data_IF_538195508691
#
_entry.id   IF_538195508691
#
_cell.length_a   1.000
_cell.length_b   1.000
_cell.length_c   1.000
_cell.angle_alpha   90.00
_cell.angle_beta   90.00
_cell.angle_gamma   90.00
#
_symmetry.space_group_name_H-M   'P 1'
#
loop_
_entity.id
_entity.type
_entity.pdbx_description
1 polymer ?
#
# COMPACT_ATOMS: atom_id res chain seq x y z
N UNK A 1 5.61 -21.06 70.23
CA UNK A 1 5.16 -20.29 69.27
C UNK A 1 5.70 -20.81 68.25
N UNK A 2 4.57 -21.14 66.96
CA UNK A 2 4.74 -21.70 66.05
C UNK A 2 4.12 -20.22 64.77
N UNK A 3 5.30 -20.12 64.14
CA UNK A 3 4.78 -18.91 63.06
C UNK A 3 4.93 -19.68 61.78
N UNK A 4 3.27 -19.36 61.45
CA UNK A 4 2.77 -19.26 60.33
C UNK A 4 3.18 -18.27 59.21
N UNK A 5 3.95 -19.23 58.20
CA UNK A 5 4.47 -18.16 56.91
C UNK A 5 3.27 -17.88 56.10
N UNK A 6 2.30 -17.35 55.95
CA UNK A 6 1.56 -16.92 54.96
C UNK A 6 1.98 -17.58 53.53
N UNK A 7 1.32 -17.99 52.66
CA UNK A 7 2.16 -18.10 51.21
C UNK A 7 1.76 -16.63 50.44
N UNK A 8 2.81 -15.94 49.81
CA UNK A 8 3.43 -15.23 48.70
C UNK A 8 2.80 -15.37 47.98
N UNK A 9 1.82 -14.67 47.68
CA UNK A 9 0.41 -14.70 46.51
C UNK A 9 0.93 -14.13 45.27
N UNK A 10 2.13 -15.30 44.50
CA UNK A 10 2.64 -14.67 42.83
C UNK A 10 1.99 -13.59 42.67
N UNK A 11 2.06 -12.40 42.49
CA UNK A 11 1.50 -11.30 41.68
C UNK A 11 1.70 -12.12 40.41
N UNK A 12 0.99 -12.20 39.44
CA UNK A 12 1.17 -12.32 37.72
C UNK A 12 2.10 -11.00 37.23
N UNK A 13 3.11 -10.75 37.30
CA UNK A 13 3.72 -9.39 36.89
C UNK A 13 2.43 -8.86 35.24
N UNK A 14 2.43 -7.78 35.13
CA UNK A 14 1.58 -7.48 33.52
C UNK A 14 2.67 -7.44 32.41
N UNK A 15 1.74 -8.77 31.53
CA UNK A 15 2.95 -8.41 30.36
C UNK A 15 2.77 -7.46 29.29
N UNK A 16 4.05 -6.38 29.79
CA UNK A 16 4.08 -5.20 28.93
C UNK A 16 3.71 -5.74 27.20
N UNK A 17 2.90 -4.99 26.68
CA UNK A 17 2.95 -4.93 25.28
C UNK A 17 4.09 -4.50 24.34
N UNK A 18 4.54 -5.08 23.45
CA UNK A 18 5.86 -4.83 22.40
C UNK A 18 5.47 -3.42 21.98
N UNK A 19 6.30 -2.63 22.18
CA UNK A 19 6.78 -1.26 21.47
C UNK A 19 6.48 -1.33 20.47
N UNK A 20 6.52 -2.22 19.12
CA UNK A 20 5.85 -2.44 17.92
C UNK A 20 4.84 -2.72 17.71
N UNK A 21 4.14 -3.41 18.61
CA UNK A 21 3.04 -4.01 18.30
C UNK A 21 1.73 -2.78 18.62
N UNK A 22 2.61 -1.47 19.77
CA UNK A 22 1.96 -0.89 20.07
C UNK A 22 1.66 0.57 18.85
N UNK A 23 3.27 0.62 18.18
CA UNK A 23 3.42 1.33 16.95
C UNK A 23 1.70 1.40 16.10
N UNK A 24 2.39 -0.32 15.52
CA UNK A 24 1.80 -0.73 14.66
C UNK A 24 -0.25 -0.74 14.83
N UNK A 25 -0.19 -1.23 15.97
CA UNK A 25 -1.83 -0.64 16.30
C UNK A 25 -2.54 0.56 16.38
N UNK A 26 -1.41 1.75 16.78
CA UNK A 26 -1.84 3.13 16.34
C UNK A 26 -1.87 3.59 15.53
N UNK A 27 -0.96 3.38 14.46
CA UNK A 27 -1.19 3.90 13.02
C UNK A 27 -2.03 3.11 12.31
N UNK A 28 -2.54 1.74 12.15
CA UNK A 28 -3.25 0.79 11.98
C UNK A 28 -4.92 1.37 12.49
N UNK A 29 -4.99 2.04 13.78
CA UNK A 29 -6.42 2.39 13.99
C UNK A 29 -6.21 3.85 13.46
N UNK A 30 -5.38 4.56 13.13
CA UNK A 30 -5.70 5.73 12.23
C UNK A 30 -5.86 5.48 10.80
N UNK A 31 -5.19 4.66 10.38
CA UNK A 31 -5.30 3.90 8.89
C UNK A 31 -6.77 3.46 8.72
N UNK A 32 -7.37 2.77 9.68
CA UNK A 32 -8.96 2.24 9.82
C UNK A 32 -9.90 3.91 9.89
N UNK A 33 -9.39 4.48 10.01
CA UNK A 33 -10.34 6.07 10.07
C UNK A 33 -10.25 6.46 8.87
N UNK A 34 -9.24 6.76 8.44
CA UNK A 34 -8.99 7.26 7.06
C UNK A 34 -9.72 6.34 6.15
N UNK A 35 -9.65 4.95 6.45
CA UNK A 35 -10.61 3.85 5.41
C UNK A 35 -12.05 3.68 5.41
N UNK A 36 -12.64 4.48 6.69
CA UNK A 36 -14.14 4.85 6.69
C UNK A 36 -14.45 6.19 6.15
N UNK A 37 -13.77 6.95 5.89
CA UNK A 37 -14.08 7.91 4.94
C UNK A 37 -13.79 7.80 3.52
N UNK A 38 -12.70 7.41 3.37
CA UNK A 38 -11.92 7.22 2.04
C UNK A 38 -13.16 6.31 1.22
N UNK A 39 -13.50 5.04 1.76
CA UNK A 39 -13.79 4.22 0.81
C UNK A 39 -15.30 4.90 0.20
N UNK A 40 -16.18 5.48 1.22
CA UNK A 40 -17.61 5.96 0.82
C UNK A 40 -17.29 7.38 -0.02
N UNK A 41 -16.30 7.96 0.03
CA UNK A 41 -16.03 8.96 -0.75
C UNK A 41 -15.83 8.06 -2.37
N UNK A 42 -15.11 7.36 -2.39
CA UNK A 42 -14.18 6.62 -3.73
C UNK A 42 -15.21 5.93 -4.14
N UNK A 43 -16.55 4.91 -3.36
CA UNK A 43 -17.28 4.09 -3.82
C UNK A 43 -18.20 5.23 -4.47
N UNK A 44 -18.71 6.53 -4.00
CA UNK A 44 -19.61 6.87 -4.63
C UNK A 44 -19.09 7.81 -5.61
N UNK A 45 -17.82 8.16 -5.72
CA UNK A 45 -17.42 8.84 -7.26
C UNK A 45 -17.28 7.93 -8.00
N UNK A 46 -16.77 6.65 -7.95
CA UNK A 46 -16.69 5.61 -9.21
C UNK A 46 -18.29 5.12 -9.15
N UNK A 47 -19.64 5.06 -8.85
CA UNK A 47 -20.57 5.00 -8.75
C UNK A 47 -21.04 6.61 -10.02
N UNK A 48 -21.22 7.20 -9.29
CA UNK A 48 -21.02 8.64 -10.08
C UNK A 48 -20.45 8.75 -11.32
N UNK A 49 -19.39 8.07 -11.63
CA UNK A 49 -18.50 8.05 -12.85
C UNK A 49 -19.22 6.94 -13.94
N UNK A 50 -19.71 5.61 -13.31
CA UNK A 50 -20.07 4.28 -13.97
C UNK A 50 -21.70 5.03 -14.45
N UNK A 51 -22.58 5.75 -13.48
CA UNK A 51 -23.44 6.43 -14.29
C UNK A 51 -23.28 7.25 -15.20
N UNK A 52 -23.06 8.17 -15.13
CA UNK A 52 -22.34 9.14 -16.17
C UNK A 52 -21.72 8.60 -17.59
N UNK A 53 -21.09 7.12 -17.91
CA UNK A 53 -20.89 6.83 -19.04
C UNK A 53 -21.91 5.72 -19.27
N UNK A 54 -22.38 5.12 -18.61
CA UNK A 54 -23.84 4.61 -19.06
C UNK A 54 -24.98 6.04 -19.66
N UNK A 55 -24.82 6.98 -19.11
CA UNK A 55 -26.15 7.78 -19.39
C UNK A 55 -25.76 8.11 -20.70
N UNK A 56 -24.48 8.48 -21.04
CA UNK A 56 -23.58 8.76 -22.37
C UNK A 56 -23.19 7.88 -23.23
N UNK A 57 -23.35 6.93 -23.38
CA UNK A 57 -22.85 5.80 -24.05
C UNK A 57 -23.66 4.83 -23.92
N UNK A 58 -24.74 4.83 -23.14
CA UNK A 58 -25.56 3.49 -23.27
C UNK A 58 -25.03 2.30 -22.09
N UNK A 59 -23.87 2.18 -22.57
CA UNK A 59 -23.11 0.92 -21.94
C UNK A 59 -21.84 1.54 -20.89
N UNK A 60 -21.07 0.53 -20.44
CA UNK A 60 -19.50 0.21 -19.46
C UNK A 60 -19.55 -0.92 -20.18
N UNK A 61 -18.29 -0.48 -20.83
CA UNK A 61 -17.60 -2.01 -21.49
C UNK A 61 -16.07 -2.35 -20.65
N UNK A 62 -15.63 -1.20 -20.05
CA UNK A 62 -14.82 -1.07 -19.35
C UNK A 62 -14.47 -0.81 -17.80
N UNK A 63 -13.67 -0.87 -17.17
CA UNK A 63 -14.20 -1.38 -15.50
C UNK A 63 -12.98 0.00 -15.20
N UNK A 64 -14.17 0.81 -14.13
CA UNK A 64 -13.99 2.32 -13.86
C UNK A 64 -13.81 1.95 -12.66
N UNK A 65 -13.66 0.26 -12.20
CA UNK A 65 -13.06 0.34 -10.40
C UNK A 65 -11.82 0.43 -10.65
N UNK A 66 -11.01 -0.30 -11.95
CA UNK A 66 -9.94 -0.89 -12.06
C UNK A 66 -8.82 0.73 -12.03
N UNK A 67 -9.82 1.76 -13.14
CA UNK A 67 -9.17 2.83 -13.27
C UNK A 67 -9.07 3.80 -12.08
N UNK A 68 -10.13 3.64 -10.75
CA UNK A 68 -10.05 4.29 -9.55
C UNK A 68 -8.53 3.41 -8.79
N UNK A 69 -8.08 2.64 -8.82
CA UNK A 69 -6.55 2.12 -8.42
C UNK A 69 -5.91 3.33 -8.43
N UNK A 70 -5.82 4.19 -9.99
CA UNK A 70 -4.63 4.99 -9.93
C UNK A 70 -4.99 6.05 -8.31
N UNK A 71 -6.14 6.46 -8.21
CA UNK A 71 -6.68 7.51 -7.11
C UNK A 71 -6.20 6.79 -5.30
N UNK A 72 -6.18 5.09 -5.28
CA UNK A 72 -5.79 4.57 -4.42
C UNK A 72 -4.27 4.79 -4.01
N UNK A 73 -3.81 4.50 -5.23
CA UNK A 73 -2.08 4.64 -5.20
C UNK A 73 -1.78 5.76 -4.53
N UNK A 74 -1.82 6.70 -5.08
CA UNK A 74 -1.79 8.39 -5.05
C UNK A 74 -1.76 8.56 -3.54
N UNK A 75 -3.12 8.17 -2.81
CA UNK A 75 -3.89 8.21 -1.85
C UNK A 75 -2.98 7.99 -1.14
N UNK A 76 -2.79 5.90 -0.81
CA UNK A 76 -1.52 5.70 0.16
C UNK A 76 -0.33 6.27 -0.03
N UNK A 77 0.09 6.55 -0.99
CA UNK A 77 1.95 7.10 -1.13
C UNK A 77 1.89 8.31 -0.24
N UNK A 78 0.66 9.20 -0.61
CA UNK A 78 0.60 10.56 0.21
C UNK A 78 0.28 10.54 1.77
N UNK A 79 -0.53 9.24 2.22
CA UNK A 79 -0.65 9.41 3.48
C UNK A 79 0.81 8.50 4.21
N UNK A 80 1.25 7.27 3.24
CA UNK A 80 2.96 7.22 3.53
C UNK A 80 3.83 8.16 4.14
N UNK A 81 4.20 9.11 2.97
CA UNK A 81 5.10 10.41 3.23
C UNK A 81 4.60 11.20 4.50
N UNK A 82 3.19 11.75 5.04
CA UNK A 82 2.95 11.97 6.08
C UNK A 82 3.14 11.31 7.59
N UNK A 83 2.45 9.65 7.33
CA UNK A 83 3.46 9.32 8.44
C UNK A 83 4.69 9.38 8.62
N UNK A 84 6.07 8.97 7.22
CA UNK A 84 7.22 8.98 7.97
C UNK A 84 7.78 10.45 7.89
N UNK A 85 6.99 11.64 7.87
CA UNK A 85 7.68 12.76 7.93
C UNK A 85 7.19 13.35 9.24
N UNK A 86 5.59 13.16 9.98
CA UNK A 86 5.75 13.62 11.01
C UNK A 86 5.88 12.45 12.27
N UNK A 87 6.08 11.19 12.37
CA UNK A 87 6.01 10.08 13.21
C UNK A 87 7.16 10.03 14.05
N UNK A 88 7.96 10.42 13.26
CA UNK A 88 9.74 9.74 13.80
C UNK A 88 9.79 10.57 15.13
N UNK A 89 9.68 11.76 14.88
CA UNK A 89 10.04 12.88 16.28
C UNK A 89 8.71 12.79 17.57
N UNK A 90 7.87 12.29 17.48
CA UNK A 90 6.65 12.53 18.30
C UNK A 90 6.80 10.56 18.82
N UNK A 91 7.76 10.04 18.26
CA UNK A 91 7.57 8.46 18.87
C UNK A 91 8.88 8.23 19.57
N UNK A 92 10.40 9.52 19.07
CA UNK A 92 11.37 9.03 20.00
C UNK A 92 10.99 9.91 21.48
N UNK A 93 10.48 11.29 21.27
CA UNK A 93 9.88 12.22 22.34
C UNK A 93 9.34 10.91 23.41
N UNK A 94 8.50 10.09 23.10
CA UNK A 94 7.98 9.00 23.89
C UNK A 94 8.80 8.08 24.41
N UNK A 95 10.05 8.35 24.23
CA UNK A 95 10.95 7.31 24.75
C UNK A 95 11.31 6.25 23.84
N UNK A 96 10.67 5.95 22.92
CA UNK A 96 10.07 4.76 22.38
C UNK A 96 11.73 4.26 21.36
N UNK A 97 11.91 2.95 20.63
CA UNK A 97 13.49 2.68 20.19
C UNK A 97 12.67 3.36 18.65
N UNK A 98 13.80 3.51 17.64
CA UNK A 98 13.53 3.99 16.03
C UNK A 98 13.32 2.49 15.41
N UNK A 99 13.97 1.12 16.12
CA UNK A 99 13.74 -0.45 15.86
C UNK A 99 11.46 -0.44 15.65
N UNK A 100 11.54 -0.31 16.78
CA UNK A 100 10.16 -0.67 16.88
C UNK A 100 9.54 0.36 16.44
N UNK A 101 9.55 1.60 15.92
CA UNK A 101 9.12 2.55 14.69
C UNK A 101 9.04 1.81 13.61
N UNK A 102 10.10 1.25 12.99
CA UNK A 102 10.76 1.17 11.45
C UNK A 102 9.60 -0.19 11.77
N UNK A 103 9.74 -1.26 12.66
CA UNK A 103 8.99 -2.65 12.53
C UNK A 103 7.33 -2.49 12.75
N UNK A 104 6.98 -1.60 13.60
CA UNK A 104 5.64 -0.99 13.73
C UNK A 104 5.20 0.12 12.67
N UNK A 105 5.44 0.59 11.87
CA UNK A 105 5.39 1.30 10.80
C UNK A 105 5.12 0.66 9.95
N UNK A 106 6.35 -0.91 9.30
CA UNK A 106 6.10 -1.20 8.20
C UNK A 106 5.09 -2.78 8.53
N UNK A 107 5.11 -3.05 9.27
CA UNK A 107 3.60 -4.31 9.79
C UNK A 107 2.53 -3.35 9.62
N UNK A 108 2.14 -2.49 10.51
CA UNK A 108 0.97 -1.30 10.15
C UNK A 108 1.06 -0.87 8.07
N UNK A 109 1.88 0.02 8.04
CA UNK A 109 1.57 -0.16 6.48
C UNK A 109 1.42 -1.12 5.39
N UNK A 110 1.97 -2.27 5.47
CA UNK A 110 1.92 -3.51 5.19
C UNK A 110 0.71 -4.11 5.50
N UNK A 111 -0.04 -3.84 6.58
CA UNK A 111 -1.25 -4.83 6.56
C UNK A 111 -1.76 -3.71 5.92
N UNK A 112 -2.00 -2.31 6.33
CA UNK A 112 -3.40 -1.54 5.27
C UNK A 112 -2.72 -1.34 3.83
N UNK A 113 -2.04 -1.67 3.13
CA UNK A 113 -1.94 -1.72 1.34
C UNK A 113 -3.15 -3.21 0.93
N UNK A 114 -2.16 -4.08 1.89
CA UNK A 114 -3.08 -5.77 1.78
C UNK A 114 -4.61 -5.11 1.91
N UNK A 115 -4.98 -4.47 3.11
CA UNK A 115 -6.39 -4.37 3.24
C UNK A 115 -6.96 -3.99 2.23
N UNK A 116 -6.57 -2.69 1.81
CA UNK A 116 -7.13 -1.61 0.51
C UNK A 116 -6.97 -2.28 -0.67
N UNK A 117 -5.81 -3.47 -0.78
CA UNK A 117 -6.04 -3.97 -2.54
C UNK A 117 -6.76 -4.95 -1.91
N UNK A 118 -6.99 -6.18 -1.35
CA UNK A 118 -8.11 -6.49 -1.06
C UNK A 118 -9.83 -5.58 -1.22
N UNK A 119 -9.64 -4.56 -0.85
CA UNK A 119 -11.34 -4.16 -0.85
C UNK A 119 -11.22 -4.10 -2.08
N UNK A 120 -9.95 -2.82 -3.02
CA UNK A 120 -10.50 -2.42 -4.36
C UNK A 120 -10.79 -4.12 -5.24
N UNK A 121 -10.04 -5.18 -5.35
CA UNK A 121 -10.27 -6.43 -5.64
C UNK A 121 -11.75 -6.75 -5.61
N UNK A 122 -12.02 -6.69 -4.61
CA UNK A 122 -13.78 -6.77 -4.00
C UNK A 122 -14.81 -5.70 -4.99
N UNK A 123 -14.09 -4.88 -4.97
CA UNK A 123 -14.80 -3.69 -5.91
C UNK A 123 -15.04 -4.15 -7.04
N UNK A 124 -14.07 -4.39 -7.83
CA UNK A 124 -13.37 -4.80 -9.15
C UNK A 124 -14.34 -5.70 -9.51
N UNK A 125 -14.44 -6.80 -8.90
CA UNK A 125 -14.99 -8.25 -9.13
C UNK A 125 -17.22 -8.05 -8.95
N UNK A 126 -17.62 -7.03 -7.80
CA UNK A 126 -18.81 -6.67 -8.03
C UNK A 126 -19.11 -6.01 -9.20
N UNK A 127 -17.76 -5.11 -9.33
CA UNK A 127 -18.43 -4.01 -10.69
C UNK A 127 -18.91 -5.35 -11.93
N UNK A 128 -18.00 -6.34 -12.31
CA UNK A 128 -17.84 -7.27 -12.93
C UNK A 128 -19.17 -7.84 -13.09
N UNK A 129 -19.62 -8.27 -11.80
CA UNK A 129 -20.85 -8.84 -11.83
C UNK A 129 -22.03 -7.97 -12.16
N UNK A 130 -22.11 -7.01 -11.76
CA UNK A 130 -23.14 -6.05 -12.29
C UNK A 130 -23.01 -6.08 -13.47
N UNK A 131 -22.03 -5.64 -14.58
CA UNK A 131 -21.88 -5.51 -15.80
C UNK A 131 -22.45 -6.85 -16.58
N UNK A 132 -22.27 -7.87 -15.90
CA UNK A 132 -22.81 -9.20 -16.47
C UNK A 132 -24.37 -9.44 -16.45
N UNK A 133 -24.48 -8.97 -15.28
CA UNK A 133 -26.45 -8.36 -15.20
C UNK A 133 -26.59 -7.30 -16.46
N UNK A 134 -26.27 -5.98 -16.63
CA UNK A 134 -26.41 -5.41 -17.91
C UNK A 134 -25.87 -5.72 -18.91
N UNK A 135 -25.32 -7.11 -18.77
CA UNK A 135 -24.93 -7.19 -20.69
C UNK A 135 -23.67 -6.13 -20.92
N UNK A 136 -23.17 -5.39 -20.18
CA UNK A 136 -22.02 -4.42 -20.77
C UNK A 136 -20.35 -5.46 -20.24
N UNK A 137 -19.65 -5.18 -21.12
CA UNK A 137 -18.35 -5.86 -21.34
C UNK A 137 -17.82 -5.09 -19.81
N UNK A 138 -16.29 -5.86 -19.67
CA UNK A 138 -15.58 -5.69 -18.24
C UNK A 138 -14.42 -5.70 -18.37
N UNK A 139 -13.71 -5.30 -19.82
CA UNK A 139 -12.59 -5.59 -19.86
C UNK A 139 -12.13 -4.54 -18.64
N UNK A 140 -10.43 -5.02 -18.23
CA UNK A 140 -9.37 -4.04 -17.83
C UNK A 140 -8.63 -3.79 -18.29
N UNK A 141 -8.62 -2.77 -18.74
CA UNK A 141 -7.75 -1.91 -19.81
C UNK A 141 -6.40 -0.96 -18.91
N UNK A 142 -6.23 -1.36 -17.54
CA UNK A 142 -5.46 -0.10 -16.66
C UNK A 142 -4.53 -1.42 -16.39
N UNK A 143 -4.52 -2.95 -16.18
CA UNK A 143 -3.36 -3.48 -15.01
C UNK A 143 -2.47 -3.83 -16.07
N UNK A 144 -1.14 -3.38 -14.87
CA UNK A 144 0.39 -3.49 -14.99
C UNK A 144 0.45 -4.59 -15.34
N UNK A 145 0.47 -5.52 -14.84
CA UNK A 145 1.33 -6.71 -14.25
C UNK A 145 1.16 -7.75 -14.99
N UNK A 146 -0.69 -7.52 -16.01
CA UNK A 146 -1.31 -8.52 -15.78
C UNK A 146 -2.32 -8.60 -17.71
N UNK A 147 -2.11 -7.23 -18.08
CA UNK A 147 -2.73 -6.38 -19.08
C UNK A 147 -4.18 -7.22 -19.55
N UNK A 148 -4.63 -6.58 -20.71
CA UNK A 148 -6.50 -6.57 -20.49
C UNK A 148 -6.54 -7.86 -21.09
N UNK A 149 -5.70 -9.11 -21.25
CA UNK A 149 -5.80 -10.56 -21.16
C UNK A 149 -5.85 -11.16 -19.66
N UNK A 150 -5.20 -10.86 -18.81
CA UNK A 150 -5.03 -11.48 -17.66
C UNK A 150 -6.30 -12.28 -17.09
N UNK A 151 -5.86 -13.24 -16.41
CA UNK A 151 -6.88 -14.29 -15.54
C UNK A 151 -7.19 -13.15 -14.31
N UNK A 152 -8.45 -13.17 -13.80
CA UNK A 152 -9.02 -13.16 -12.81
C UNK A 152 -8.10 -12.64 -11.39
N UNK A 153 -7.45 -14.23 -11.35
CA UNK A 153 -6.67 -14.42 -10.22
C UNK A 153 -5.08 -13.47 -9.96
N UNK A 154 -4.65 -12.20 -11.02
CA UNK A 154 -3.59 -11.88 -11.65
C UNK A 154 -3.97 -10.51 -10.34
N UNK A 155 -5.20 -10.25 -11.16
CA UNK A 155 -5.85 -8.96 -10.32
C UNK A 155 -5.25 -8.93 -8.17
N UNK A 156 -5.52 -9.44 -7.73
CA UNK A 156 -4.72 -9.22 -6.36
C UNK A 156 -3.45 -9.29 -6.17
N UNK A 157 -2.59 -9.70 -7.28
CA UNK A 157 -1.37 -9.99 -6.92
C UNK A 157 -0.88 -8.48 -7.64
N UNK A 158 -1.40 -8.21 -8.19
CA UNK A 158 -0.79 -6.65 -8.62
C UNK A 158 -1.64 -5.71 -8.40
N UNK A 159 -2.16 -5.61 -7.63
CA UNK A 159 -2.77 -5.09 -6.61
C UNK A 159 -2.44 -4.45 -5.18
N UNK A 160 -2.38 -5.44 -4.71
CA UNK A 160 -1.24 -5.71 -3.57
C UNK A 160 0.43 -5.65 -3.87
N UNK A 161 0.83 -5.60 -4.63
CA UNK A 161 2.24 -5.36 -4.93
C UNK A 161 2.28 -3.43 -5.43
N UNK A 162 1.56 -3.21 -6.29
CA UNK A 162 0.94 -1.41 -6.55
C UNK A 162 0.79 -1.02 -4.93
N UNK A 163 0.43 -1.44 -4.30
CA UNK A 163 -0.42 -0.47 -3.47
C UNK A 163 0.76 -0.62 -2.11
N UNK A 164 1.57 -2.20 -2.13
CA UNK A 164 2.48 -1.69 -0.92
C UNK A 164 3.77 -0.96 -1.52
N UNK A 165 3.89 -1.02 -2.83
CA UNK A 165 5.27 -0.21 -3.58
C UNK A 165 5.09 1.26 -3.17
N UNK A 166 3.63 1.69 -3.49
CA UNK A 166 3.05 3.32 -3.31
C UNK A 166 3.29 3.73 -2.07
N UNK A 167 2.80 2.28 -0.71
CA UNK A 167 3.09 3.26 0.84
C UNK A 167 4.82 2.93 0.60
N UNK A 168 5.31 1.80 0.13
CA UNK A 168 6.94 1.82 0.86
C UNK A 168 7.84 3.06 0.27
N UNK A 169 7.60 3.47 -1.45
CA UNK A 169 8.12 4.59 -1.55
C UNK A 169 7.79 5.84 -1.00
N UNK A 170 6.54 6.14 -0.86
CA UNK A 170 5.96 7.09 -0.09
C UNK A 170 6.60 7.39 1.50
N UNK A 171 6.99 6.39 2.58
CA UNK A 171 7.76 6.34 3.38
C UNK A 171 9.04 6.63 3.23
N UNK A 172 9.41 6.06 2.17
CA UNK A 172 10.98 6.38 1.60
C UNK A 172 11.10 7.86 1.59
N UNK A 173 10.37 8.69 0.50
CA UNK A 173 10.03 9.82 0.49
C UNK A 173 10.11 10.53 1.63
N UNK A 174 9.14 10.28 2.39
CA UNK A 174 8.85 10.81 3.72
C UNK A 174 10.07 10.87 4.77
N UNK A 175 10.73 9.83 4.81
CA UNK A 175 11.75 9.90 5.47
C UNK A 175 13.36 10.48 4.93
N UNK A 176 13.34 10.29 3.65
CA UNK A 176 14.39 11.51 2.84
C UNK A 176 14.27 12.41 3.39
N UNK A 177 13.22 13.37 2.91
CA UNK A 177 12.65 14.59 3.46
C UNK A 177 13.27 15.14 5.09
N UNK A 178 12.77 14.34 5.74
CA UNK A 178 13.36 14.29 7.07
C UNK A 178 14.82 14.26 7.73
N UNK A 179 15.89 13.76 6.66
CA UNK A 179 17.07 13.66 6.53
C UNK A 179 17.47 14.77 6.23
N UNK A 180 17.47 14.85 5.06
CA UNK A 180 18.31 16.00 4.12
C UNK A 180 17.33 17.11 3.54
N UNK A 181 16.26 17.83 4.41
CA UNK A 181 15.41 18.57 4.00
C UNK A 181 15.37 18.42 2.28
N UNK A 182 15.19 20.32 2.08
CA UNK A 182 14.89 20.40 0.83
C UNK A 182 15.63 19.77 -0.37
N UNK A 183 17.17 19.17 -0.03
CA UNK A 183 17.79 18.77 -1.11
C UNK A 183 17.61 17.04 -1.31
N UNK A 184 16.50 16.90 -0.66
CA UNK A 184 15.81 15.63 -0.58
C UNK A 184 14.98 15.48 -1.99
N UNK A 185 14.77 16.53 -3.00
CA UNK A 185 14.35 16.77 -4.11
C UNK A 185 14.76 16.23 -5.04
N UNK A 186 16.30 16.73 -5.09
CA UNK A 186 17.04 15.84 -6.24
C UNK A 186 17.36 13.86 -6.04
N UNK A 187 16.82 13.58 -4.74
CA UNK A 187 16.74 11.75 -4.44
C UNK A 187 15.01 11.91 -4.95
N UNK A 188 14.40 12.71 -5.65
CA UNK A 188 13.14 11.67 -5.94
C UNK A 188 12.89 10.91 -6.51
N UNK A 189 13.53 11.45 -7.79
CA UNK A 189 13.50 10.25 -9.40
C UNK A 189 14.39 8.92 -8.60
N UNK A 190 14.97 8.68 -7.58
CA UNK A 190 15.22 7.68 -7.26
C UNK A 190 14.56 6.61 -6.04
N UNK A 191 13.90 7.67 -5.66
CA UNK A 191 12.93 7.31 -4.28
C UNK A 191 11.31 7.05 -5.00
N UNK A 192 11.11 8.25 -5.72
CA UNK A 192 9.64 7.18 -6.79
C UNK A 192 9.48 6.46 -7.50
N UNK A 193 10.54 6.57 -8.05
CA UNK A 193 11.11 5.97 -9.78
C UNK A 193 11.22 4.32 -9.51
N UNK A 194 11.16 3.93 -8.39
CA UNK A 194 10.49 1.94 -8.44
C UNK A 194 8.88 2.26 -8.47
N UNK A 195 8.21 3.20 -8.11
CA UNK A 195 6.61 2.94 -8.35
C UNK A 195 6.75 3.46 -9.53
N UNK A 196 6.73 4.47 -10.18
CA UNK A 196 6.60 5.01 -11.83
C UNK A 196 7.24 3.91 -12.37
N UNK A 197 8.30 3.46 -12.72
CA UNK A 197 9.03 2.10 -13.38
C UNK A 197 7.51 1.00 -13.22
N UNK A 198 6.98 0.81 -12.25
CA UNK A 198 6.05 -0.11 -12.20
C UNK A 198 4.87 -0.06 -12.72
N UNK A 199 4.45 1.18 -12.42
CA UNK A 199 3.38 2.19 -13.76
C UNK A 199 3.26 2.61 -15.28
N UNK A 200 4.56 2.59 -15.25
CA UNK A 200 4.77 2.67 -16.92
C UNK A 200 5.44 1.60 -17.81
N UNK A 201 5.46 0.42 -16.50
CA UNK A 201 6.50 -1.19 -17.46
C UNK A 201 5.36 -1.83 -18.20
N UNK A 202 3.73 -1.57 -17.80
CA UNK A 202 2.59 -2.16 -18.07
C UNK A 202 1.94 -1.97 -19.56
N UNK A 203 2.67 -0.48 -19.75
CA UNK A 203 2.00 0.14 -20.77
C UNK A 203 3.16 -0.14 -22.17
N UNK A 204 3.87 -1.22 -22.41
CA UNK A 204 4.81 -1.56 -23.06
C UNK A 204 3.57 -2.86 -23.51
N UNK A 205 3.45 -2.07 -25.27
CA UNK A 205 2.38 -3.14 -26.06
C UNK A 205 3.49 -4.59 -26.20
N UNK A 206 3.26 -5.28 -25.30
CA UNK A 206 3.24 -6.85 -25.63
C UNK A 206 2.53 -7.40 -26.30
N UNK A 207 1.48 -7.04 -26.95
CA UNK A 207 0.85 -7.96 -27.62
C UNK A 207 1.09 -7.44 -29.17
N UNK A 208 2.28 -6.95 -29.56
CA UNK A 208 2.52 -6.80 -30.75
C UNK A 208 3.72 -7.68 -30.95
N UNK A 209 4.69 -7.99 -30.63
CA UNK A 209 6.00 -9.00 -30.18
C UNK A 209 5.32 -10.01 -30.52
N UNK A 210 5.28 -10.80 -31.94
CA UNK A 210 4.60 -12.39 -32.79
C UNK A 210 5.71 -13.32 -31.62
N UNK A 211 5.03 -14.29 -31.01
CA UNK A 211 5.63 -15.57 -30.34
C UNK A 211 5.60 -15.08 -28.74
N UNK A 212 5.61 -13.69 -27.99
CA UNK A 212 5.79 -13.82 -26.92
C UNK A 212 4.30 -13.33 -26.05
N UNK A 213 3.42 -13.15 -26.73
CA UNK A 213 1.65 -13.30 -26.51
C UNK A 213 1.47 -14.42 -25.94
N UNK A 214 1.64 -15.60 -26.71
CA UNK A 214 1.65 -17.19 -26.42
C UNK A 214 2.10 -17.58 -24.86
N UNK A 215 3.48 -17.38 -24.60
CA UNK A 215 4.23 -17.42 -23.60
C UNK A 215 3.82 -17.27 -22.30
N UNK A 216 2.62 -18.18 -21.93
CA UNK A 216 2.03 -18.54 -20.63
C UNK A 216 1.76 -16.90 -20.00
N UNK A 217 0.32 -16.08 -19.70
CA UNK A 217 0.72 -14.87 -19.05
C UNK A 217 1.00 -15.35 -17.36
N UNK A 218 0.82 -16.53 -16.63
CA UNK A 218 1.49 -16.96 -15.38
C UNK A 218 2.65 -16.39 -15.63
N UNK A 219 3.57 -16.76 -16.10
CA UNK A 219 5.05 -16.55 -16.15
C UNK A 219 5.39 -15.31 -16.05
N UNK A 220 4.81 -14.10 -17.04
CA UNK A 220 4.79 -12.80 -17.39
C UNK A 220 4.30 -11.84 -16.22
N UNK A 221 2.90 -12.70 -15.44
CA UNK A 221 2.57 -12.22 -14.07
C UNK A 221 3.29 -12.47 -12.58
N UNK A 222 4.36 -13.73 -12.98
CA UNK A 222 5.17 -14.41 -11.91
C UNK A 222 6.39 -13.83 -11.51
N UNK A 223 7.29 -12.66 -12.55
CA UNK A 223 8.22 -12.48 -12.69
C UNK A 223 7.86 -10.79 -12.96
N UNK A 224 6.69 -9.92 -13.03
CA UNK A 224 6.16 -8.93 -12.94
C UNK A 224 6.18 -8.44 -11.59
N UNK A 225 5.42 -9.62 -11.00
CA UNK A 225 4.74 -9.83 -9.61
C UNK A 225 5.95 -9.99 -8.30
N UNK A 226 7.12 -10.58 -9.01
CA UNK A 226 8.52 -11.20 -8.61
C UNK A 226 9.10 -9.77 -8.03
N UNK A 227 9.56 -8.91 -9.52
CA UNK A 227 10.17 -7.85 -10.13
C UNK A 227 9.75 -6.70 -8.75
N UNK A 228 8.32 -6.05 -8.81
CA UNK A 228 7.65 -5.45 -7.91
C UNK A 228 7.78 -5.82 -6.17
N UNK A 229 7.43 -7.13 -5.96
CA UNK A 229 7.87 -7.69 -4.56
C UNK A 229 9.93 -7.11 -3.99
N UNK A 230 10.37 -7.72 -5.55
CA UNK A 230 11.80 -7.77 -5.07
C UNK A 230 12.00 -5.37 -4.90
N UNK A 231 10.94 -5.29 -5.69
CA UNK A 231 11.39 -3.44 -5.12
C UNK A 231 10.71 -2.95 -3.85
N UNK A 232 9.65 -3.26 -3.64
CA UNK A 232 8.79 -3.35 -2.35
C UNK A 232 10.16 -3.65 -0.70
N UNK A 233 10.36 -4.43 -1.22
CA UNK A 233 11.40 -5.27 0.13
C UNK A 233 12.83 -4.23 -0.20
N UNK A 234 13.35 -3.56 -1.64
CA UNK A 234 14.58 -2.76 -1.63
C UNK A 234 14.40 -1.61 -0.82
N UNK A 235 12.87 -1.03 -1.39
CA UNK A 235 12.36 0.54 -1.20
C UNK A 235 12.15 0.12 0.65
N UNK A 236 11.21 -0.97 1.18
CA UNK A 236 11.20 -0.90 2.36
C UNK A 236 12.68 -0.99 3.06
N UNK A 237 13.57 -1.42 3.49
CA UNK A 237 14.97 -1.84 3.13
C UNK A 237 15.84 -0.31 3.46
N UNK A 238 15.49 0.53 1.90
CA UNK A 238 16.20 1.57 2.49
C UNK A 238 15.89 2.59 3.57
N UNK A 239 14.11 2.27 3.29
CA UNK A 239 13.86 3.59 4.55
C UNK A 239 13.99 2.66 5.67
N UNK A 240 14.75 1.48 6.38
CA UNK A 240 14.63 1.42 7.65
C UNK A 240 16.21 1.71 8.01
N UNK A 241 17.06 1.40 6.93
CA UNK A 241 18.34 1.75 6.67
C UNK A 241 18.36 3.28 7.24
N UNK A 242 17.81 4.18 6.68
CA UNK A 242 17.51 5.90 7.04
C UNK A 242 16.81 6.24 8.16
N UNK A 243 15.71 5.25 8.45
CA UNK A 243 15.14 5.73 9.73
C UNK A 243 16.03 5.29 10.95
N UNK A 244 16.42 4.56 10.56
CA UNK A 244 17.75 4.27 12.03
C UNK A 244 18.77 5.46 12.10
N UNK A 245 19.14 5.97 11.18
CA UNK A 245 20.26 6.94 11.40
C UNK A 245 19.68 8.14 11.20
N UNK A 246 18.46 8.56 11.57
CA UNK A 246 18.25 10.15 11.73
C UNK A 246 19.22 11.10 12.26
N UNK A 247 19.54 11.73 12.76
CA UNK A 247 20.11 13.13 13.33
C UNK A 247 18.38 13.59 13.88
N UNK A 248 18.20 13.63 15.27
CA UNK A 248 17.39 13.96 15.64
C UNK A 248 18.32 15.19 16.75
N UNK A 249 18.37 16.56 15.98
CA UNK A 249 18.81 17.23 16.51
C UNK A 249 17.90 17.81 17.27
N UNK A 250 17.44 18.41 18.40
CA UNK A 250 17.05 19.37 19.47
C UNK A 250 17.03 20.34 18.28
N UNK A 251 16.53 20.52 17.35
CA UNK A 251 16.26 22.17 16.81
C UNK A 251 14.66 22.38 16.35
N UNK A 252 14.08 22.52 17.60
CA UNK A 252 12.44 23.66 17.42
C UNK A 252 13.81 25.08 17.55
#
# INVERSE_FOLDING_TARGET
MTATTAPAVATRAPARTSPTLHVARRQGVAALRLAAWFWPIALLALAAVTITAWVVEGRVDVSIAVHGRQALVWFLFSQAIQVAATYPRVHVAAGMTRRSLVRGTLLASGATGLAYALVLTGVVLVERWLHGLAGWGSALREVQLAGERAPLWALPIDTVVLTLLAITTGLLVGITYQRWGAWATLTLPLTVGPLLALLFLGIAPTGDVPGLGDVAPRALVGLAGGVGALGVLVVAAAFAVIARRLPLSAQA
#
